data_IF_093200539368
#
_entry.id   IF_093200539368
#
_cell.length_a   1.000
_cell.length_b   1.000
_cell.length_c   1.000
_cell.angle_alpha   90.00
_cell.angle_beta   90.00
_cell.angle_gamma   90.00
#
_symmetry.space_group_name_H-M   'P 1'
#
loop_
_entity.id
_entity.type
_entity.pdbx_description
1 polymer ?
#
# COMPACT_ATOMS: atom_id res chain seq x y z
N UNK A 1 29.97 -33.45 -24.69
CA UNK A 1 29.20 -32.38 -24.31
C UNK A 1 30.31 -31.89 -22.96
N UNK A 2 30.58 -30.83 -22.79
CA UNK A 2 31.58 -29.79 -22.13
C UNK A 2 30.17 -29.45 -20.95
N UNK A 3 30.63 -29.98 -19.97
CA UNK A 3 29.69 -29.62 -18.54
C UNK A 3 30.03 -27.77 -18.40
N UNK A 4 28.68 -27.16 -18.37
CA UNK A 4 28.96 -26.28 -17.76
C UNK A 4 29.56 -25.86 -16.22
N UNK A 5 30.88 -25.96 -15.47
CA UNK A 5 31.10 -25.60 -14.29
C UNK A 5 30.38 -24.15 -13.58
N UNK A 6 29.75 -24.72 -12.74
CA UNK A 6 28.30 -23.67 -11.67
C UNK A 6 29.52 -22.85 -11.35
N UNK A 7 29.13 -21.28 -11.31
CA UNK A 7 29.31 -20.17 -10.94
C UNK A 7 29.63 -20.41 -9.79
N UNK A 8 30.57 -20.17 -8.79
CA UNK A 8 30.74 -20.36 -7.40
C UNK A 8 30.18 -18.80 -6.68
N UNK A 9 29.24 -19.00 -5.47
CA UNK A 9 28.51 -17.84 -4.96
C UNK A 9 30.07 -16.71 -5.22
N UNK A 10 29.51 -15.15 -5.34
CA UNK A 10 29.91 -14.36 -5.48
C UNK A 10 30.17 -13.98 -3.98
N UNK A 11 31.11 -14.02 -3.21
CA UNK A 11 31.44 -13.08 -2.07
C UNK A 11 31.55 -11.78 -2.25
N UNK A 12 31.24 -11.35 -3.04
CA UNK A 12 31.26 -9.74 -3.47
C UNK A 12 30.69 -8.90 -1.88
N UNK A 13 29.34 -8.94 -1.99
CA UNK A 13 28.63 -8.56 -1.21
C UNK A 13 29.54 -8.46 0.31
N UNK A 14 29.80 -9.57 0.80
CA UNK A 14 30.63 -9.81 2.66
C UNK A 14 31.28 -8.67 1.99
N UNK A 15 32.50 -8.54 1.32
CA UNK A 15 33.75 -8.46 1.64
C UNK A 15 33.89 -6.99 1.05
N UNK A 16 32.47 -6.26 0.06
CA UNK A 16 32.01 -5.06 0.36
C UNK A 16 32.11 -4.10 1.49
N UNK A 17 33.21 -2.68 1.87
CA UNK A 17 33.28 -2.08 2.08
C UNK A 17 32.78 -0.99 1.86
N UNK A 18 31.93 0.23 2.46
CA UNK A 18 31.66 1.46 1.86
C UNK A 18 30.90 2.46 2.93
N UNK A 19 31.13 3.59 2.95
CA UNK A 19 30.46 4.65 3.22
C UNK A 19 30.06 6.19 2.38
N UNK A 20 28.82 6.27 2.40
CA UNK A 20 28.47 6.72 1.35
C UNK A 20 27.60 8.06 2.34
N UNK A 21 28.21 9.31 2.28
CA UNK A 21 27.21 10.60 2.69
C UNK A 21 26.60 11.00 1.87
N UNK A 22 25.37 10.86 2.11
CA UNK A 22 24.20 11.79 0.72
C UNK A 22 23.56 13.19 1.00
N UNK A 23 24.28 14.49 1.23
CA UNK A 23 23.36 15.46 1.16
C UNK A 23 22.75 16.45 -0.27
N UNK A 24 21.48 16.56 0.37
CA UNK A 24 20.72 17.42 -0.97
C UNK A 24 20.67 18.89 -0.54
N UNK A 25 21.77 19.58 -1.41
CA UNK A 25 21.37 20.99 -1.62
C UNK A 25 20.13 21.74 -1.90
N UNK A 26 19.29 20.67 -2.55
CA UNK A 26 18.30 21.41 -3.50
C UNK A 26 17.10 19.97 -3.41
N UNK A 27 15.94 20.31 -2.92
CA UNK A 27 14.84 19.49 -2.81
C UNK A 27 14.54 18.58 -3.73
N UNK A 28 14.89 16.95 -3.49
CA UNK A 28 14.78 15.72 -4.40
C UNK A 28 13.17 15.87 -5.07
N UNK A 29 12.81 15.68 -6.14
CA UNK A 29 11.63 15.63 -6.40
C UNK A 29 10.95 14.45 -6.88
N UNK A 30 10.46 13.75 -5.87
CA UNK A 30 9.43 12.40 -6.19
C UNK A 30 8.23 12.50 -6.83
N UNK A 31 8.35 12.22 -8.32
CA UNK A 31 6.63 11.97 -8.94
C UNK A 31 6.47 10.79 -9.95
N UNK A 32 5.17 10.38 -9.18
CA UNK A 32 5.16 9.08 -9.87
C UNK A 32 3.59 8.78 -9.79
N UNK A 33 2.85 8.36 -11.25
CA UNK A 33 1.25 8.54 -10.86
C UNK A 33 0.67 9.79 -9.77
N UNK A 34 0.08 9.26 -8.89
CA UNK A 34 -0.49 9.60 -7.56
C UNK A 34 0.49 10.53 -6.67
N UNK A 35 1.77 10.74 -6.73
CA UNK A 35 2.58 10.90 -5.57
C UNK A 35 3.07 12.19 -6.39
N UNK A 36 3.81 13.60 -5.50
CA UNK A 36 4.25 14.34 -6.07
C UNK A 36 4.96 15.08 -4.74
N UNK A 37 6.37 14.74 -4.15
CA UNK A 37 6.97 15.00 -3.16
C UNK A 37 7.91 15.98 -3.43
N UNK A 38 8.60 16.88 -2.59
CA UNK A 38 9.41 16.98 -2.70
C UNK A 38 10.44 17.16 -1.32
N UNK A 39 11.58 16.24 -1.36
CA UNK A 39 12.24 16.03 0.11
C UNK A 39 14.21 16.44 0.36
N UNK A 40 14.17 16.96 1.31
CA UNK A 40 15.74 17.25 1.71
C UNK A 40 15.99 15.52 2.28
N UNK A 41 17.30 15.50 2.00
CA UNK A 41 17.95 14.17 2.43
C UNK A 41 19.32 14.28 3.00
N UNK A 42 19.10 13.79 4.07
CA UNK A 42 21.14 13.58 5.03
C UNK A 42 20.81 12.52 5.20
N UNK A 43 21.34 11.58 4.37
CA UNK A 43 21.97 10.14 4.94
C UNK A 43 23.43 9.60 4.65
N UNK A 44 23.79 8.99 5.84
CA UNK A 44 25.32 8.23 5.83
C UNK A 44 24.64 6.77 5.87
N UNK A 45 25.15 6.03 4.52
CA UNK A 45 24.77 4.35 4.28
C UNK A 45 25.91 4.18 4.34
N UNK A 46 26.43 3.30 5.44
CA UNK A 46 27.52 2.65 6.02
C UNK A 46 27.47 0.94 5.63
N UNK A 47 28.77 0.28 4.92
CA UNK A 47 28.74 -1.35 5.27
C UNK A 47 30.28 -1.30 4.97
N UNK A 48 30.35 -2.55 6.43
CA UNK A 48 31.15 -3.17 6.70
C UNK A 48 31.96 -4.75 6.02
N UNK A 49 32.49 -4.81 6.05
CA UNK A 49 33.10 -6.41 5.57
C UNK A 49 32.34 -7.60 6.63
N UNK A 50 31.66 -8.15 6.22
CA UNK A 50 31.19 -8.93 6.76
C UNK A 50 29.62 -8.72 7.35
N UNK A 51 29.53 -7.36 7.71
CA UNK A 51 28.50 -6.82 8.37
C UNK A 51 27.21 -6.38 7.11
N UNK A 52 26.06 -6.32 7.67
CA UNK A 52 24.62 -5.37 7.03
C UNK A 52 24.89 -4.22 6.79
N UNK A 53 24.56 -3.97 5.70
CA UNK A 53 24.23 -2.26 5.57
C UNK A 53 23.47 -1.70 6.67
N UNK A 54 23.91 -0.57 7.01
CA UNK A 54 23.30 0.67 7.93
C UNK A 54 22.85 1.89 7.06
N UNK A 55 22.16 2.21 7.60
CA UNK A 55 21.56 3.57 6.95
C UNK A 55 21.16 4.51 8.01
N UNK A 56 21.95 5.59 8.43
CA UNK A 56 21.63 6.80 9.24
C UNK A 56 21.06 7.95 9.02
N UNK A 57 20.48 9.08 9.64
CA UNK A 57 20.48 10.01 9.52
C UNK A 57 18.48 10.66 9.13
N UNK A 58 18.15 11.26 8.26
CA UNK A 58 16.60 11.76 8.01
C UNK A 58 16.80 11.72 6.54
N UNK A 59 15.61 11.98 6.37
CA UNK A 59 14.82 12.57 4.96
C UNK A 59 13.66 13.35 5.17
N UNK A 60 13.50 15.07 5.32
CA UNK A 60 12.99 15.95 5.07
C UNK A 60 11.73 15.63 4.34
N UNK A 61 10.07 15.55 4.65
CA UNK A 61 9.24 15.70 3.30
C UNK A 61 8.95 17.15 3.22
N UNK A 62 8.96 17.72 2.18
CA UNK A 62 8.55 19.14 2.87
C UNK A 62 7.02 19.60 2.16
N UNK A 63 6.74 20.56 3.35
CA UNK A 63 5.17 20.90 2.97
C UNK A 63 4.86 21.16 1.76
N UNK A 64 3.27 20.30 1.33
CA UNK A 64 2.63 21.09 -0.09
C UNK A 64 3.08 19.93 -0.86
N UNK A 65 4.11 18.87 -0.72
CA UNK A 65 3.77 17.64 -0.64
C UNK A 65 2.59 17.23 -1.46
N UNK A 66 2.14 16.29 -2.44
CA UNK A 66 0.56 15.64 -2.20
C UNK A 66 1.06 14.08 -2.53
N UNK A 67 -0.44 13.06 -2.74
CA UNK A 67 -0.40 12.20 -2.54
C UNK A 67 -1.92 11.77 -3.26
N UNK A 68 -2.36 11.34 -4.37
CA UNK A 68 -3.62 11.31 -4.60
C UNK A 68 -4.09 9.94 -4.24
N UNK A 69 -5.35 9.87 -3.67
CA UNK A 69 -5.81 7.87 -3.59
C UNK A 69 -6.85 8.31 -3.92
N UNK A 70 -7.45 7.47 -5.07
CA UNK A 70 -8.66 6.68 -5.48
C UNK A 70 -9.50 8.69 -5.61
N UNK A 71 -9.21 9.54 -6.42
CA UNK A 71 -9.21 10.80 -6.47
C UNK A 71 -9.15 12.13 -5.40
N UNK A 72 -8.91 11.31 -4.22
CA UNK A 72 -8.86 12.49 -3.31
C UNK A 72 -7.71 12.83 -2.97
N UNK A 73 -7.01 13.95 -2.72
CA UNK A 73 -5.74 14.85 -2.87
C UNK A 73 -5.75 14.71 -1.06
N UNK A 74 -4.65 14.53 -0.82
CA UNK A 74 -3.64 14.58 0.82
C UNK A 74 -2.53 15.14 0.53
N UNK A 75 -2.45 15.84 1.09
CA UNK A 75 -1.12 17.44 1.55
C UNK A 75 -0.54 17.04 2.21
N UNK A 76 0.82 16.97 2.14
CA UNK A 76 1.38 16.73 2.78
C UNK A 76 2.04 18.09 4.06
N UNK A 77 1.63 17.68 5.33
CA UNK A 77 2.39 18.58 6.32
C UNK A 77 3.81 18.38 6.32
N UNK A 78 4.36 19.19 7.07
CA UNK A 78 5.91 19.18 7.35
C UNK A 78 6.25 17.60 7.95
N UNK A 79 6.96 16.60 7.50
CA UNK A 79 6.86 15.59 8.40
C UNK A 79 8.18 14.95 7.63
N UNK A 80 8.75 13.54 8.19
CA UNK A 80 10.33 13.27 8.41
C UNK A 80 9.80 11.56 8.53
N UNK A 81 11.49 11.22 7.98
CA UNK A 81 11.65 9.83 8.51
C UNK A 81 13.00 9.53 8.26
N UNK A 82 13.31 8.75 9.68
CA UNK A 82 14.55 8.48 10.19
C UNK A 82 14.69 7.27 10.32
N UNK A 83 16.28 7.04 9.94
CA UNK A 83 17.14 6.04 9.66
C UNK A 83 17.70 5.95 10.84
N UNK A 84 17.72 4.83 11.58
CA UNK A 84 18.45 4.55 12.75
C UNK A 84 19.29 3.55 13.06
N UNK A 85 19.68 2.92 11.82
CA UNK A 85 20.39 1.73 11.16
C UNK A 85 19.85 0.72 10.07
N UNK A 86 18.86 0.10 10.62
CA UNK A 86 18.10 -0.86 9.26
C UNK A 86 17.39 0.10 8.28
N UNK A 87 17.48 -0.35 7.20
CA UNK A 87 16.94 0.54 5.80
C UNK A 87 15.39 0.39 5.89
N UNK A 88 15.08 -1.11 5.94
CA UNK A 88 13.77 -1.59 6.48
C UNK A 88 12.63 -0.87 7.69
N UNK A 89 13.54 -0.61 8.66
CA UNK A 89 12.81 0.08 9.76
C UNK A 89 13.02 1.20 10.14
N UNK A 90 12.73 2.43 9.40
CA UNK A 90 13.04 3.85 9.48
C UNK A 90 11.92 3.87 10.89
N UNK A 91 11.87 5.05 11.46
CA UNK A 91 10.86 5.52 12.63
C UNK A 91 10.06 6.63 11.25
N UNK A 92 8.77 6.70 11.10
CA UNK A 92 8.25 7.28 10.34
C UNK A 92 7.48 8.33 11.36
N UNK A 93 7.38 10.08 11.17
CA UNK A 93 6.59 10.87 11.28
C UNK A 93 5.93 11.48 10.43
N UNK A 94 4.94 11.22 9.40
CA UNK A 94 4.48 11.46 8.92
C UNK A 94 2.88 12.58 9.20
N UNK A 95 2.66 13.66 8.86
CA UNK A 95 1.65 14.27 8.72
C UNK A 95 0.86 14.76 7.23
N UNK A 96 -0.19 14.31 7.16
CA UNK A 96 -1.17 14.38 5.66
C UNK A 96 -2.26 15.10 6.33
N UNK A 97 -2.88 16.07 5.35
CA UNK A 97 -4.19 17.10 5.75
C UNK A 97 -4.96 16.32 4.53
N UNK A 98 -6.41 16.40 4.43
CA UNK A 98 -7.52 15.74 3.72
C UNK A 98 -8.42 17.32 3.64
N UNK A 99 -8.80 17.91 2.33
CA UNK A 99 -9.84 18.78 2.72
C UNK A 99 -11.10 17.76 1.88
N UNK A 100 -11.93 17.29 2.90
CA UNK A 100 -13.40 17.02 2.54
C UNK A 100 -14.32 18.40 2.41
N UNK A 101 -15.80 17.62 2.04
CA UNK A 101 -16.27 19.25 1.55
C UNK A 101 -17.02 19.89 2.56
N UNK A 102 -16.83 19.28 3.57
CA UNK A 102 -17.49 20.52 4.82
C UNK A 102 -16.46 20.12 6.23
N UNK A 103 -15.51 18.89 5.93
CA UNK A 103 -14.21 18.93 6.97
C UNK A 103 -12.94 18.98 7.00
N UNK A 104 -12.19 19.74 7.42
CA UNK A 104 -10.30 19.58 7.59
C UNK A 104 -10.08 18.24 7.90
N UNK A 105 -9.57 17.08 7.33
CA UNK A 105 -9.26 15.96 8.21
C UNK A 105 -7.80 15.76 8.05
N UNK A 106 -7.08 15.60 9.42
CA UNK A 106 -5.34 15.69 9.76
C UNK A 106 -5.28 14.01 10.22
N UNK A 107 -4.40 13.66 9.41
CA UNK A 107 -3.86 12.21 9.51
C UNK A 107 -2.54 12.35 9.96
N UNK A 108 -2.25 11.51 11.11
CA UNK A 108 -0.59 11.38 11.66
C UNK A 108 -0.39 10.27 11.81
N UNK A 109 0.79 9.75 11.04
CA UNK A 109 1.17 8.45 11.09
C UNK A 109 2.81 8.60 11.57
N UNK A 110 2.88 7.56 12.89
CA UNK A 110 3.88 7.75 13.91
C UNK A 110 4.63 5.88 14.00
N UNK A 111 5.48 6.13 14.16
CA UNK A 111 6.18 4.86 14.38
C UNK A 111 6.94 3.98 13.85
N UNK A 112 7.34 3.02 13.34
CA UNK A 112 7.48 1.85 12.46
C UNK A 112 6.94 1.34 11.34
N UNK A 113 7.66 0.89 10.51
CA UNK A 113 6.27 0.78 9.28
C UNK A 113 5.73 -0.47 9.61
N UNK A 114 6.13 -1.73 9.84
CA UNK A 114 5.58 -2.87 10.42
C UNK A 114 4.82 -2.79 11.72
N UNK A 115 4.05 -1.36 12.56
CA UNK A 115 3.69 -1.68 13.93
C UNK A 115 3.49 -0.25 13.57
N UNK A 116 2.79 0.77 12.64
CA UNK A 116 2.68 2.13 12.92
C UNK A 116 0.89 2.39 13.40
N UNK A 117 1.46 3.69 13.90
CA UNK A 117 0.72 4.48 15.27
C UNK A 117 -0.35 5.48 14.07
N UNK A 118 -1.39 5.00 13.96
CA UNK A 118 -2.15 6.45 13.00
C UNK A 118 -3.72 7.00 13.69
N UNK A 119 -2.83 8.08 13.76
CA UNK A 119 -3.98 9.05 14.59
C UNK A 119 -4.86 10.05 13.36
N UNK A 120 -6.37 10.20 13.67
CA UNK A 120 -6.87 10.74 13.13
C UNK A 120 -7.73 11.81 13.63
N UNK A 121 -8.04 13.00 13.06
CA UNK A 121 -8.43 14.47 13.79
C UNK A 121 -9.13 14.75 12.64
N UNK A 122 -10.51 15.77 13.27
CA UNK A 122 -11.16 16.67 11.57
C UNK A 122 -11.11 18.05 12.80
N UNK A 123 -11.74 18.86 12.03
CA UNK A 123 -12.08 20.40 12.28
C UNK A 123 -13.36 20.14 11.24
N UNK A 124 -14.47 20.46 11.84
CA UNK A 124 -15.37 20.18 12.94
C UNK A 124 -14.80 18.64 13.40
N UNK A 125 -14.76 18.48 14.67
CA UNK A 125 -14.30 17.14 15.52
C UNK A 125 -15.45 16.40 15.20
N UNK A 126 -14.50 15.18 14.87
CA UNK A 126 -15.85 13.95 14.25
C UNK A 126 -15.14 12.74 15.03
N UNK A 127 -15.30 11.93 14.81
CA UNK A 127 -14.70 9.69 16.01
C UNK A 127 -14.10 9.52 14.42
N UNK A 128 -13.42 8.54 15.20
CA UNK A 128 -12.68 7.95 13.73
C UNK A 128 -12.92 7.36 12.50
N UNK A 129 -14.46 6.56 13.13
CA UNK A 129 -15.12 6.08 12.20
C UNK A 129 -15.60 7.12 11.01
N UNK A 130 -16.48 7.95 11.37
CA UNK A 130 -16.47 9.11 10.59
C UNK A 130 -15.54 9.39 10.22
N UNK A 131 -14.66 10.07 10.35
CA UNK A 131 -13.18 10.42 9.43
C UNK A 131 -12.75 9.00 8.49
N UNK A 132 -12.92 8.04 8.55
CA UNK A 132 -12.90 6.94 8.26
C UNK A 132 -13.95 6.74 6.99
N UNK A 133 -15.40 6.77 7.32
CA UNK A 133 -16.14 6.25 6.34
C UNK A 133 -16.37 7.94 5.38
N UNK A 134 -15.87 9.10 5.95
CA UNK A 134 -15.80 10.19 4.94
C UNK A 134 -14.55 9.91 3.80
N UNK A 135 -13.88 9.55 4.32
CA UNK A 135 -12.42 9.47 3.45
C UNK A 135 -12.38 8.39 2.34
N UNK A 136 -13.25 6.73 2.91
CA UNK A 136 -13.59 5.93 1.93
C UNK A 136 -15.19 5.66 1.16
N UNK A 137 -16.04 6.77 1.83
CA UNK A 137 -17.12 6.32 1.26
C UNK A 137 -17.73 7.78 0.59
N UNK A 138 -17.01 9.04 1.16
CA UNK A 138 -17.82 10.63 0.71
C UNK A 138 -18.94 11.11 1.34
N UNK A 139 -19.30 10.02 2.64
CA UNK A 139 -20.21 10.05 3.34
C UNK A 139 -20.08 9.70 4.99
N UNK A 140 -20.84 10.59 5.93
CA UNK A 140 -20.84 9.90 7.38
C UNK A 140 -21.92 9.23 7.67
N UNK A 141 -23.00 8.61 6.94
CA UNK A 141 -23.67 7.97 7.27
C UNK A 141 -23.86 6.53 6.93
N UNK A 142 -22.62 5.94 6.86
CA UNK A 142 -22.23 4.25 6.98
C UNK A 142 -21.81 4.02 7.77
N UNK A 143 -21.45 5.20 8.91
CA UNK A 143 -21.17 4.91 10.47
C UNK A 143 -22.13 3.55 11.19
N UNK A 144 -21.47 2.33 11.42
CA UNK A 144 -22.81 1.74 12.05
C UNK A 144 -22.80 0.15 11.01
N UNK A 145 -22.38 0.41 9.84
CA UNK A 145 -22.33 -0.78 9.33
C UNK A 145 -21.30 -1.35 8.54
N UNK A 146 -19.71 -0.62 8.98
CA UNK A 146 -18.69 -1.45 9.02
C UNK A 146 -17.73 -0.66 10.42
N UNK A 147 -16.95 -1.84 11.29
CA UNK A 147 -16.18 -1.18 12.31
C UNK A 147 -15.50 -0.41 11.47
N UNK A 148 -14.73 0.23 12.69
CA UNK A 148 -13.27 0.99 12.38
C UNK A 148 -11.89 0.44 11.99
N UNK A 149 -12.12 -0.94 12.37
CA UNK A 149 -10.90 -1.76 12.42
C UNK A 149 -11.39 -2.57 10.69
N UNK A 150 -12.29 -2.56 10.36
CA UNK A 150 -12.70 -3.09 9.03
C UNK A 150 -12.62 -2.15 7.99
N UNK A 151 -12.82 -0.78 8.21
CA UNK A 151 -12.67 0.64 7.28
C UNK A 151 -11.35 0.74 7.20
N UNK A 152 -10.27 0.74 8.25
CA UNK A 152 -8.83 0.70 7.83
C UNK A 152 -8.25 -0.27 7.00
N UNK A 153 -9.32 -1.91 7.73
CA UNK A 153 -8.69 -2.72 6.61
C UNK A 153 -8.67 -2.41 4.97
N UNK A 154 -9.92 -2.01 4.40
CA UNK A 154 -10.89 -0.95 3.08
C UNK A 154 -9.39 -0.26 2.70
N UNK A 155 -9.02 0.78 3.79
CA UNK A 155 -8.19 1.67 3.24
C UNK A 155 -6.71 0.92 2.86
N UNK A 156 -6.14 0.21 4.25
CA UNK A 156 -4.86 -0.54 3.75
C UNK A 156 -5.13 -1.32 2.49
N UNK A 157 -6.26 -2.09 1.70
CA UNK A 157 -6.38 -2.80 0.84
C UNK A 157 -6.38 -1.81 -0.79
N UNK A 158 -7.04 -0.38 -0.40
CA UNK A 158 -7.00 0.76 -1.24
C UNK A 158 -5.60 1.22 -1.37
N UNK A 159 -4.91 1.68 -0.36
CA UNK A 159 -3.11 1.96 -0.49
C UNK A 159 -2.09 1.21 -1.18
N UNK A 160 -2.60 -0.29 -0.46
CA UNK A 160 -1.89 -1.35 -1.00
C UNK A 160 -1.94 -1.36 -2.79
N UNK A 161 -3.29 -1.46 -3.09
CA UNK A 161 -3.20 -1.20 -5.01
C UNK A 161 -2.79 -0.27 -5.16
N UNK A 162 -2.56 1.08 -4.63
CA UNK A 162 -2.51 2.59 -4.90
C UNK A 162 -0.55 2.33 -5.16
N UNK A 163 0.02 1.69 -3.76
CA UNK A 163 1.44 1.64 -4.12
C UNK A 163 1.86 0.35 -5.38
N UNK A 164 1.28 -0.84 -5.72
CA UNK A 164 1.39 -1.70 -6.66
C UNK A 164 1.05 -1.22 -8.04
N UNK A 165 0.11 -0.60 -8.04
CA UNK A 165 -0.04 0.48 -9.27
C UNK A 165 0.82 1.70 -9.81
N UNK A 166 1.41 2.16 -8.59
CA UNK A 166 2.98 3.05 -8.38
C UNK A 166 4.06 2.18 -9.12
N UNK A 167 4.21 0.83 -9.04
CA UNK A 167 5.16 -0.05 -8.89
C UNK A 167 5.03 -0.72 -10.65
N UNK A 168 3.68 -0.06 -11.39
CA UNK A 168 3.61 -0.77 -12.60
C UNK A 168 2.97 -1.83 -12.55
N UNK A 169 2.05 -2.43 -11.40
CA UNK A 169 1.33 -4.04 -11.26
C UNK A 169 -0.07 -3.61 -10.81
N UNK A 170 -0.55 -3.41 -11.95
CA UNK A 170 -2.19 -3.41 -11.92
C UNK A 170 -2.94 -4.81 -11.53
N UNK A 171 -3.87 -3.91 -10.69
CA UNK A 171 -4.69 -5.11 -9.88
C UNK A 171 -6.12 -3.94 -9.97
N UNK A 172 -6.85 -4.84 -10.14
CA UNK A 172 -8.27 -4.30 -10.13
C UNK A 172 -8.88 -3.90 -8.33
N UNK A 173 -8.74 -5.22 -7.84
CA UNK A 173 -9.20 -5.29 -6.29
C UNK A 173 -8.39 -6.32 -5.66
N UNK A 174 -8.21 -5.35 -4.39
CA UNK A 174 -7.51 -6.14 -3.33
C UNK A 174 -8.17 -5.88 -1.85
N UNK A 175 -8.70 -6.91 -0.81
CA UNK A 175 -9.40 -6.88 0.11
C UNK A 175 -8.77 -7.45 1.11
N UNK A 176 -8.63 -7.06 2.16
CA UNK A 176 -8.36 -7.57 3.46
C UNK A 176 -9.30 -8.53 3.92
N UNK A 177 -9.69 -9.73 4.43
CA UNK A 177 -10.97 -10.27 5.13
C UNK A 177 -10.32 -10.25 6.57
N UNK A 178 -11.39 -11.17 7.50
CA UNK A 178 -11.20 -12.08 8.32
C UNK A 178 -9.69 -12.58 9.06
N UNK A 179 -9.12 -12.74 10.03
CA UNK A 179 -7.66 -12.91 10.04
C UNK A 179 -6.36 -12.38 8.85
N UNK A 180 -5.91 -13.05 8.65
CA UNK A 180 -4.92 -13.15 7.64
C UNK A 180 -5.48 -13.37 6.08
N UNK A 181 -6.71 -13.14 5.80
CA UNK A 181 -7.10 -13.26 4.75
C UNK A 181 -7.47 -12.02 3.62
N UNK A 182 -6.77 -12.75 2.24
CA UNK A 182 -6.56 -11.47 1.44
C UNK A 182 -7.12 -12.21 0.03
N UNK A 183 -8.04 -11.09 -0.77
CA UNK A 183 -8.78 -11.42 -1.99
C UNK A 183 -7.80 -10.34 -2.88
N UNK A 184 -7.62 -11.21 -4.32
CA UNK A 184 -6.74 -9.97 -5.54
C UNK A 184 -7.63 -10.68 -6.50
N UNK A 185 -8.23 -9.49 -7.05
CA UNK A 185 -8.93 -9.63 -8.08
C UNK A 185 -7.72 -8.86 -9.35
N UNK A 186 -7.79 -9.02 -10.40
CA UNK A 186 -7.33 -8.84 -11.99
C UNK A 186 -8.42 -9.48 -12.98
N UNK A 187 -9.10 -7.86 -13.44
CA UNK A 187 -9.32 -8.25 -15.18
C UNK A 187 -8.53 -7.73 -15.67
N UNK A 188 -8.56 -9.48 -16.62
CA UNK A 188 -8.17 -9.23 -17.60
C UNK A 188 -8.47 -9.13 -18.98
N UNK A 189 -10.03 -9.14 -18.97
CA UNK A 189 -10.54 -7.90 -19.89
C UNK A 189 -12.22 -8.22 -19.56
N UNK A 190 -13.05 -6.85 -20.05
CA UNK A 190 -14.08 -6.65 -19.78
C UNK A 190 -14.88 -7.58 -19.29
N UNK A 191 -14.73 -9.26 -20.02
CA UNK A 191 -15.99 -10.31 -19.91
C UNK A 191 -15.09 -10.98 -18.53
N UNK A 192 -13.51 -11.28 -18.46
CA UNK A 192 -12.75 -12.11 -17.83
C UNK A 192 -12.13 -11.50 -16.76
N UNK A 193 -12.33 -11.89 -14.99
CA UNK A 193 -11.89 -11.24 -13.92
C UNK A 193 -10.97 -12.66 -13.32
N UNK A 194 -10.20 -12.60 -13.21
CA UNK A 194 -9.13 -13.78 -12.14
C UNK A 194 -9.15 -13.22 -10.66
N UNK A 195 -9.48 -13.82 -9.42
CA UNK A 195 -9.66 -13.70 -8.57
C UNK A 195 -8.65 -14.98 -7.19
N UNK A 196 -7.97 -14.33 -6.67
CA UNK A 196 -6.78 -15.15 -5.83
C UNK A 196 -7.61 -14.94 -4.64
N UNK A 197 -7.77 -16.30 -4.03
CA UNK A 197 -8.20 -16.08 -2.66
C UNK A 197 -7.09 -16.98 -1.85
N UNK A 198 -6.33 -15.95 -0.51
CA UNK A 198 -5.86 -17.10 0.58
C UNK A 198 -6.65 -16.75 1.85
N UNK A 199 -7.38 -17.80 2.36
CA UNK A 199 -8.16 -17.92 3.55
C UNK A 199 -7.64 -18.99 3.84
N UNK A 200 -8.18 -20.10 4.53
CA UNK A 200 -7.82 -21.51 5.18
C UNK A 200 -7.07 -22.44 4.25
N UNK A 201 -7.67 -22.40 2.89
CA UNK A 201 -7.31 -23.18 1.35
C UNK A 201 -7.36 -21.87 0.43
N UNK A 202 -5.70 -21.92 -0.28
CA UNK A 202 -5.65 -21.32 -0.85
C UNK A 202 -6.96 -21.18 -2.15
N UNK A 203 -7.13 -20.49 -2.78
CA UNK A 203 -8.39 -21.20 -4.39
C UNK A 203 -8.18 -19.65 -5.46
N UNK A 204 -8.45 -19.94 -6.53
CA UNK A 204 -8.41 -19.25 -7.45
C UNK A 204 -10.06 -19.10 -8.59
N UNK A 205 -10.33 -18.13 -8.54
CA UNK A 205 -11.43 -17.92 -9.13
C UNK A 205 -11.87 -17.41 -10.52
N UNK A 206 -11.90 -18.28 -11.88
CA UNK A 206 -11.70 -17.25 -12.98
C UNK A 206 -13.50 -17.15 -13.09
N UNK A 207 -13.93 -15.43 -13.20
CA UNK A 207 -15.16 -15.07 -13.48
C UNK A 207 -15.12 -14.73 -15.06
N UNK A 208 -16.14 -15.37 -15.47
CA UNK A 208 -16.32 -14.83 -17.11
C UNK A 208 -17.59 -14.47 -16.59
N UNK A 209 -17.94 -12.97 -17.79
CA UNK A 209 -19.43 -12.45 -17.85
C UNK A 209 -19.80 -12.95 -19.17
N UNK A 210 -20.84 -13.59 -19.48
CA UNK A 210 -21.65 -14.20 -20.52
C UNK A 210 -22.32 -12.58 -20.94
N UNK A 211 -22.89 -11.81 -20.02
CA UNK A 211 -23.59 -11.00 -20.42
C UNK A 211 -24.00 -10.04 -19.31
N UNK A 212 -24.86 -9.11 -18.80
CA UNK A 212 -25.22 -8.40 -18.10
C UNK A 212 -25.73 -8.80 -16.36
N UNK A 213 -26.41 -9.98 -16.93
CA UNK A 213 -27.16 -10.90 -16.09
C UNK A 213 -25.99 -12.49 -15.95
N UNK A 214 -25.73 -12.47 -16.57
CA UNK A 214 -24.74 -14.11 -16.58
C UNK A 214 -23.38 -13.85 -16.37
N UNK A 215 -23.29 -14.96 -15.74
CA UNK A 215 -21.31 -14.98 -15.66
C UNK A 215 -21.13 -16.57 -15.34
N UNK A 216 -20.26 -17.32 -15.60
CA UNK A 216 -19.56 -18.51 -15.43
C UNK A 216 -18.78 -18.31 -13.94
N UNK A 217 -18.59 -18.98 -12.73
CA UNK A 217 -17.31 -18.61 -11.77
C UNK A 217 -16.95 -20.07 -11.65
N UNK A 218 -15.39 -20.17 -12.34
CA UNK A 218 -14.76 -21.74 -12.33
C UNK A 218 -13.68 -21.36 -11.39
N UNK A 219 -13.90 -22.19 -10.12
CA UNK A 219 -13.40 -22.04 -8.51
C UNK A 219 -12.00 -23.69 -8.47
N UNK A 220 -10.95 -23.19 -8.11
CA UNK A 220 -10.21 -24.31 -7.93
C UNK A 220 -9.48 -23.74 -6.83
N UNK A 221 -9.20 -25.13 -5.70
CA UNK A 221 -8.45 -24.72 -4.42
C UNK A 221 -7.72 -26.52 -4.43
N UNK A 222 -6.65 -26.98 -3.45
CA UNK A 222 -6.36 -28.10 -2.81
C UNK A 222 -7.67 -29.25 -2.51
N UNK A 223 -8.72 -28.38 -2.15
CA UNK A 223 -9.56 -29.47 -1.46
C UNK A 223 -10.70 -29.89 -2.70
N UNK A 224 -10.91 -28.79 -3.45
CA UNK A 224 -11.95 -28.83 -4.21
C UNK A 224 -12.06 -27.99 -5.89
N UNK A 225 -12.51 -28.47 -6.61
CA UNK A 225 -12.82 -27.92 -7.83
C UNK A 225 -14.12 -27.64 -8.20
N UNK A 226 -14.73 -26.71 -8.73
CA UNK A 226 -16.42 -26.06 -9.14
C UNK A 226 -16.64 -25.21 -10.31
N UNK A 227 -17.78 -25.31 -10.96
CA UNK A 227 -18.38 -24.63 -12.10
C UNK A 227 -18.98 -24.00 -11.63
N UNK A 228 -19.87 -23.10 -11.57
CA UNK A 228 -20.87 -22.49 -10.99
C UNK A 228 -21.57 -21.13 -12.04
N UNK A 229 -22.53 -21.48 -12.71
CA UNK A 229 -23.41 -20.41 -13.84
C UNK A 229 -24.53 -19.74 -12.28
N UNK A 230 -24.21 -17.84 -12.39
CA UNK A 230 -24.77 -17.66 -12.02
C UNK A 230 -25.47 -16.41 -12.60
N UNK A 231 -26.60 -16.26 -12.59
CA UNK A 231 -27.81 -15.18 -12.84
C UNK A 231 -28.21 -14.03 -11.27
N UNK A 232 -27.77 -13.05 -11.96
CA UNK A 232 -27.95 -11.43 -10.84
C UNK A 232 -28.71 -10.79 -11.68
N UNK A 233 -30.22 -10.60 -11.32
CA UNK A 233 -31.27 -9.72 -11.54
C UNK A 233 -31.17 -8.88 -10.23
N UNK A 234 -30.80 -7.31 -10.94
CA UNK A 234 -30.75 -5.93 -10.35
C UNK A 234 -32.09 -5.79 -9.88
N UNK A 235 -32.32 -5.17 -8.83
CA UNK A 235 -33.39 -4.92 -7.80
C UNK A 235 -33.67 -3.68 -8.01
#
# INVERSE_FOLDING_TARGET
>A
MRAKKAKKPSNFMDTLSLNIQIDSQKPLVYKQNNIHIQSKVNLGIQKQKNAPISVLGSVELLKGGTYTLEGKKFVLKESFVYFTGKMNKPLLDIAVEYQAIDYLIDIRLTGMPNSPNIQFTSSPSLSREEILSIILFDSEALVGTHSGEDMMKMMGGIMAKSALSNLGIEIDSLVFGKGNSIEIGKKITDKITIIYLNDMLSKVKLNYKHGKHTQSVIGASEASRSYDIVYKRDF
#
